data_IF_642433509652
#
_entry.id   IF_642433509652
#
_cell.length_a   1.000
_cell.length_b   1.000
_cell.length_c   1.000
_cell.angle_alpha   90.00
_cell.angle_beta   90.00
_cell.angle_gamma   90.00
#
_symmetry.space_group_name_H-M   'P 1'
#
loop_
_entity.id
_entity.type
_entity.pdbx_description
1 polymer ?
#
# COMPACT_ATOMS: atom_id res chain seq x y z
N UNK A 1 -12.67 -8.62 -45.38
CA UNK A 1 -11.50 -8.88 -44.50
C UNK A 1 -11.45 -8.18 -43.76
N UNK A 2 -11.27 -8.98 -42.29
CA UNK A 2 -11.16 -8.68 -41.14
C UNK A 2 -10.17 -8.47 -40.99
N UNK A 3 -9.30 -6.96 -40.59
CA UNK A 3 -8.06 -6.67 -39.76
C UNK A 3 -7.73 -6.50 -38.92
N UNK A 4 -7.22 -7.61 -37.76
CA UNK A 4 -7.22 -7.90 -36.81
C UNK A 4 -6.18 -6.61 -36.04
N UNK A 5 -6.70 -6.30 -34.95
CA UNK A 5 -6.21 -4.73 -34.36
C UNK A 5 -4.45 -5.55 -33.74
N UNK A 6 -2.94 -4.99 -34.31
CA UNK A 6 -1.69 -5.41 -34.11
C UNK A 6 -1.85 -5.47 -32.08
N UNK A 7 -1.43 -6.08 -31.44
CA UNK A 7 -1.16 -5.91 -29.89
C UNK A 7 0.35 -5.76 -30.19
N UNK A 8 0.75 -4.84 -29.81
CA UNK A 8 2.28 -4.90 -29.52
C UNK A 8 2.32 -5.33 -28.11
N UNK A 9 3.52 -5.96 -27.82
CA UNK A 9 3.77 -6.35 -26.89
C UNK A 9 4.09 -5.54 -25.47
N UNK A 10 3.46 -5.01 -24.95
CA UNK A 10 3.73 -5.15 -23.37
C UNK A 10 5.41 -4.51 -22.85
N UNK A 11 6.07 -3.75 -23.69
CA UNK A 11 7.70 -3.97 -23.22
C UNK A 11 8.40 -3.23 -22.35
N UNK A 12 8.09 -3.86 -21.23
CA UNK A 12 8.43 -3.06 -19.78
C UNK A 12 9.76 -2.91 -19.72
N UNK A 13 10.99 -2.81 -21.02
CA UNK A 13 11.94 -2.84 -20.92
C UNK A 13 12.33 -1.55 -20.99
N UNK A 14 12.76 -0.65 -19.40
CA UNK A 14 13.42 0.36 -19.16
C UNK A 14 14.73 0.72 -20.18
N UNK A 15 15.30 0.84 -20.76
CA UNK A 15 16.30 1.31 -21.41
C UNK A 15 17.58 2.12 -20.80
N UNK A 16 17.37 2.07 -19.47
CA UNK A 16 18.06 2.29 -18.26
C UNK A 16 19.03 1.23 -17.95
N UNK A 17 20.47 1.70 -18.41
CA UNK A 17 21.34 0.13 -17.63
C UNK A 17 21.45 0.31 -16.42
N UNK A 18 20.70 1.48 -15.44
CA UNK A 18 21.30 1.51 -13.98
C UNK A 18 19.75 1.50 -13.59
N UNK A 19 19.72 1.25 -12.08
CA UNK A 19 18.31 1.96 -11.60
C UNK A 19 17.77 2.88 -11.24
N UNK A 20 16.81 3.22 -11.01
CA UNK A 20 16.39 5.10 -11.18
C UNK A 20 17.00 5.39 -9.77
N UNK A 21 17.55 6.35 -9.38
CA UNK A 21 18.36 6.99 -8.53
C UNK A 21 17.04 7.09 -7.21
N UNK A 22 17.46 6.47 -5.90
CA UNK A 22 16.51 6.69 -4.78
C UNK A 22 16.45 8.39 -4.52
N UNK A 23 15.39 9.11 -4.62
CA UNK A 23 14.91 10.30 -4.67
C UNK A 23 14.57 10.31 -2.92
N UNK A 24 15.91 11.70 -2.42
CA UNK A 24 15.64 11.74 -0.72
C UNK A 24 14.45 12.32 -0.88
N UNK A 25 13.89 12.07 0.72
CA UNK A 25 12.72 12.65 1.01
C UNK A 25 13.33 14.23 1.49
N UNK A 26 12.37 14.77 1.09
CA UNK A 26 12.51 16.07 1.14
C UNK A 26 12.17 16.70 2.79
N UNK A 27 11.80 15.81 3.58
CA UNK A 27 11.35 15.81 4.99
C UNK A 27 12.44 15.28 5.69
N UNK A 28 12.95 16.15 6.62
CA UNK A 28 13.73 16.17 7.78
C UNK A 28 13.37 14.86 8.64
N UNK A 29 12.01 14.29 8.51
CA UNK A 29 11.82 13.51 9.00
C UNK A 29 11.21 12.16 8.30
N UNK A 30 11.24 10.81 8.98
CA UNK A 30 11.05 10.09 8.06
C UNK A 30 9.51 8.90 8.44
N UNK A 31 9.12 9.69 9.04
CA UNK A 31 8.08 8.95 9.86
C UNK A 31 6.98 9.65 10.20
N UNK A 32 5.67 9.18 10.17
CA UNK A 32 4.08 10.16 11.03
C UNK A 32 4.09 10.27 12.41
N UNK A 33 3.86 11.34 12.51
CA UNK A 33 2.92 11.46 14.31
C UNK A 33 1.98 10.57 14.18
N UNK A 34 1.07 10.71 15.41
CA UNK A 34 -0.22 9.59 15.85
C UNK A 34 -1.41 10.71 15.25
N UNK A 35 -1.34 12.05 15.13
CA UNK A 35 -2.20 12.98 14.51
C UNK A 35 -2.22 13.17 13.03
N UNK A 36 -0.97 12.70 12.64
CA UNK A 36 -0.73 12.50 11.02
C UNK A 36 -1.51 11.28 9.96
N UNK A 37 -1.35 10.41 11.11
CA UNK A 37 -1.60 9.25 11.52
C UNK A 37 -3.47 9.30 11.30
N UNK A 38 -4.19 9.85 12.09
CA UNK A 38 -5.53 9.91 12.12
C UNK A 38 -6.05 10.80 11.13
N UNK A 39 -5.58 11.68 10.57
CA UNK A 39 -5.46 12.32 9.70
C UNK A 39 -5.49 11.47 7.85
N UNK A 40 -4.58 10.48 8.19
CA UNK A 40 -4.55 9.69 6.69
C UNK A 40 -5.82 8.88 6.69
N UNK A 41 -6.25 8.51 8.03
CA UNK A 41 -7.00 7.15 8.22
C UNK A 41 -8.38 8.03 8.03
N UNK A 42 -8.91 9.41 8.29
CA UNK A 42 -9.88 9.82 8.07
C UNK A 42 -10.00 10.42 6.37
N UNK A 43 -8.94 10.22 5.96
CA UNK A 43 -8.89 10.56 4.39
C UNK A 43 -8.98 9.03 3.40
N UNK A 44 -8.44 8.13 4.20
CA UNK A 44 -8.90 6.73 3.67
C UNK A 44 -10.07 6.28 3.80
N UNK A 45 -10.51 6.80 5.06
CA UNK A 45 -12.65 6.13 5.03
C UNK A 45 -13.57 7.07 3.73
N UNK A 46 -12.93 8.25 2.94
CA UNK A 46 -13.97 9.38 2.35
C UNK A 46 -13.03 8.95 0.77
N UNK A 47 -11.84 8.42 0.48
CA UNK A 47 -11.52 8.65 -0.94
C UNK A 47 -11.28 6.81 -1.17
N UNK A 48 -11.74 6.74 -2.63
CA UNK A 48 -11.66 5.31 -3.33
C UNK A 48 -12.41 4.03 -3.04
N UNK A 49 -12.26 2.97 -3.64
CA UNK A 49 -13.45 1.74 -3.98
C UNK A 49 -13.34 1.02 -2.42
N UNK A 50 -12.15 1.06 -1.86
CA UNK A 50 -11.93 0.27 -0.78
C UNK A 50 -11.64 1.12 0.34
N UNK A 51 -12.80 1.79 0.99
CA UNK A 51 -12.44 2.56 1.95
C UNK A 51 -12.46 2.13 3.42
N UNK A 52 -12.99 1.25 3.59
CA UNK A 52 -12.84 0.36 4.52
C UNK A 52 -11.60 -0.60 4.78
N UNK A 53 -11.83 -0.82 3.95
CA UNK A 53 -10.05 -1.99 3.82
C UNK A 53 -8.90 -1.04 4.34
N UNK A 54 -9.03 0.19 3.52
CA UNK A 54 -8.20 0.88 3.08
C UNK A 54 -7.65 1.26 4.77
N UNK A 55 -8.40 1.83 5.10
CA UNK A 55 -8.32 2.60 6.49
C UNK A 55 -8.13 0.83 7.51
N UNK A 56 -8.84 -0.34 7.50
CA UNK A 56 -8.02 -1.06 8.35
C UNK A 56 -7.03 -1.29 8.28
N UNK A 57 -5.87 -1.46 6.75
CA UNK A 57 -5.11 -1.35 6.90
C UNK A 57 -3.78 -0.59 7.57
N UNK A 58 -4.47 0.44 6.92
CA UNK A 58 -3.33 1.91 7.50
C UNK A 58 -3.12 1.31 9.06
N UNK A 59 -4.09 1.17 9.80
CA UNK A 59 -4.56 0.99 11.19
C UNK A 59 -3.77 -0.24 11.68
N UNK A 60 -3.88 -1.30 11.14
CA UNK A 60 -3.39 -2.52 11.42
C UNK A 60 -1.55 -2.62 11.21
N UNK A 61 -1.22 -1.27 9.93
CA UNK A 61 0.42 -1.45 9.98
C UNK A 61 0.57 -0.39 11.18
N UNK A 62 -0.35 0.31 11.69
CA UNK A 62 0.33 1.80 12.74
C UNK A 62 0.60 0.58 13.95
N UNK A 63 -0.66 0.18 14.31
CA UNK A 63 -0.40 -0.63 15.33
C UNK A 63 0.21 -1.76 15.87
N UNK A 64 0.96 -2.70 14.45
CA UNK A 64 1.47 -3.94 14.86
C UNK A 64 2.62 -3.57 14.33
N UNK A 65 3.10 -2.64 13.37
CA UNK A 65 4.39 -2.83 12.43
C UNK A 65 4.35 -3.87 11.38
N UNK A 66 3.03 -4.22 10.95
CA UNK A 66 2.73 -5.25 10.05
C UNK A 66 3.86 -4.51 8.59
N UNK A 67 4.76 -5.25 7.80
CA UNK A 67 5.09 -4.86 6.64
C UNK A 67 3.71 -4.77 5.69
N UNK A 68 4.08 -4.49 4.71
CA UNK A 68 2.96 -4.50 2.80
C UNK A 68 2.66 -5.79 3.17
N UNK A 69 3.85 -7.07 2.60
CA UNK A 69 4.07 -8.08 2.58
C UNK A 69 3.19 -9.05 3.82
N UNK A 70 3.49 -8.73 4.78
CA UNK A 70 3.14 -9.35 5.99
C UNK A 70 1.18 -9.11 5.96
N UNK A 71 0.55 -7.97 6.07
CA UNK A 71 -0.39 -7.29 5.73
C UNK A 71 -1.23 -8.17 4.81
N UNK A 72 -0.86 -8.34 3.26
CA UNK A 72 -1.38 -8.63 2.29
C UNK A 72 -1.49 -10.09 2.67
N UNK A 73 -0.72 -11.02 3.00
CA UNK A 73 -0.67 -12.17 3.38
C UNK A 73 -1.39 -12.69 4.73
N UNK A 74 -2.09 -11.96 5.46
CA UNK A 74 -2.43 -12.20 7.01
C UNK A 74 -3.83 -13.39 6.93
N UNK A 75 -3.76 -14.41 7.16
CA UNK A 75 -5.01 -15.02 7.32
C UNK A 75 -5.88 -14.90 8.56
N UNK A 76 -7.12 -15.09 8.62
CA UNK A 76 -8.48 -14.99 9.45
C UNK A 76 -7.93 -16.17 10.97
N UNK A 77 -7.34 -16.85 10.48
CA UNK A 77 -6.40 -17.69 11.22
C UNK A 77 -5.94 -17.08 12.25
N UNK A 78 -4.61 -16.17 11.82
CA UNK A 78 -3.82 -15.59 12.99
C UNK A 78 -4.63 -14.57 13.39
N UNK A 79 -5.90 -13.94 13.11
CA UNK A 79 -6.06 -12.73 13.94
C UNK A 79 -7.51 -13.49 15.07
N UNK A 80 -6.99 -13.28 16.42
CA UNK A 80 -7.76 -13.01 17.43
C UNK A 80 -8.23 -11.98 18.01
N UNK A 81 -9.70 -11.48 17.00
CA UNK A 81 -10.40 -10.16 17.45
C UNK A 81 -10.69 -10.12 18.88
N UNK A 82 -11.53 -11.08 19.76
CA UNK A 82 -11.85 -11.28 20.37
C UNK A 82 -10.87 -10.92 22.03
N UNK A 83 -9.98 -11.14 21.62
CA UNK A 83 -8.25 -11.11 22.54
C UNK A 83 -7.85 -9.82 22.53
N UNK A 84 -7.68 -9.37 20.84
CA UNK A 84 -7.01 -8.29 20.02
C UNK A 84 -5.61 -8.87 20.08
N UNK A 85 -5.48 -9.66 19.61
CA UNK A 85 -4.18 -10.30 19.20
C UNK A 85 -3.92 -10.92 17.23
N UNK A 86 -3.16 -10.60 16.79
CA UNK A 86 -2.55 -10.71 15.58
C UNK A 86 -0.92 -11.31 15.40
#
# INVERSE_FOLDING_TARGET
MKSSPTQLPFSAKFNSQYPPPKQKSVCEREYLRPNEVENLLKAARQTGRHRVRDAAMILLMFRHGLRSVELVNLKWTQIDLASGYI
#
